data_IF_132197219188
#
_entry.id   IF_132197219188
#
_cell.length_a   1.000
_cell.length_b   1.000
_cell.length_c   1.000
_cell.angle_alpha   90.00
_cell.angle_beta   90.00
_cell.angle_gamma   90.00
#
_symmetry.space_group_name_H-M   'P 1'
#
loop_
_entity.id
_entity.type
_entity.pdbx_description
1 polymer ?
#
# COMPACT_ATOMS: atom_id res chain seq x y z
N UNK A 1 -8.68 -8.92 3.36
CA UNK A 1 -8.59 -8.25 4.23
C UNK A 1 -7.02 -8.16 4.84
N UNK A 2 -5.66 -7.45 4.81
CA UNK A 2 -5.32 -7.50 5.96
C UNK A 2 -5.60 -6.23 6.81
N UNK A 3 -4.96 -6.94 7.90
CA UNK A 3 -4.38 -5.72 9.29
C UNK A 3 -3.71 -5.90 9.95
N UNK A 4 -2.85 -4.97 10.05
CA UNK A 4 -1.34 -4.54 10.65
C UNK A 4 -1.85 -3.44 11.85
N UNK A 5 -1.38 -3.44 13.12
CA UNK A 5 -1.07 -2.75 13.70
C UNK A 5 -0.14 -2.82 14.75
N UNK A 6 0.52 -1.50 15.12
CA UNK A 6 2.18 -1.92 15.76
C UNK A 6 3.11 -1.59 15.39
N UNK A 7 4.13 -1.41 16.10
CA UNK A 7 5.50 -1.07 16.25
C UNK A 7 6.52 -1.89 15.69
N UNK A 8 7.63 -1.56 15.44
CA UNK A 8 8.64 -2.36 14.65
C UNK A 8 10.19 -1.75 15.83
N UNK A 9 10.84 -2.46 15.91
CA UNK A 9 12.59 -1.61 16.43
C UNK A 9 12.94 -2.23 15.31
N UNK A 10 13.97 -1.30 14.58
CA UNK A 10 15.02 -0.54 13.55
C UNK A 10 16.10 -2.08 13.66
N UNK A 11 16.25 -3.19 13.74
CA UNK A 11 17.59 -3.57 13.95
C UNK A 11 18.99 -3.07 13.45
N UNK A 12 18.83 -2.89 12.01
CA UNK A 12 19.77 -2.15 11.40
C UNK A 12 20.22 -0.87 12.58
N UNK A 13 19.64 -0.27 12.85
CA UNK A 13 20.16 1.15 13.69
C UNK A 13 20.95 0.00 15.15
N UNK A 14 20.36 -1.36 15.74
CA UNK A 14 20.68 -1.52 16.69
C UNK A 14 22.27 -1.81 16.52
N UNK A 15 22.29 -2.43 15.62
CA UNK A 15 23.59 -3.05 15.03
C UNK A 15 24.80 -1.21 14.59
N UNK A 16 24.50 -0.53 14.80
CA UNK A 16 24.94 0.54 14.80
C UNK A 16 25.56 1.57 15.53
N UNK A 17 24.50 0.71 16.49
CA UNK A 17 24.25 1.81 18.03
C UNK A 17 25.93 1.99 19.03
N UNK A 18 26.37 2.85 19.54
CA UNK A 18 27.31 2.18 20.43
C UNK A 18 27.60 1.57 21.92
N UNK A 19 27.81 0.65 21.89
CA UNK A 19 27.42 -0.23 22.63
C UNK A 19 27.40 -0.12 24.00
N UNK A 20 27.62 1.02 24.36
CA UNK A 20 28.15 2.05 25.72
C UNK A 20 26.76 2.77 25.93
N UNK A 21 25.47 2.99 24.88
CA UNK A 21 24.28 3.78 24.96
C UNK A 21 23.77 3.44 25.80
N UNK A 22 23.12 4.18 26.44
CA UNK A 22 22.16 4.07 27.77
C UNK A 22 20.47 3.65 26.84
N UNK A 23 19.78 2.57 26.68
CA UNK A 23 18.49 2.38 26.28
C UNK A 23 17.37 2.98 27.03
N UNK A 24 17.66 2.80 28.11
CA UNK A 24 16.50 3.16 28.86
C UNK A 24 16.91 4.73 30.16
N UNK A 25 16.09 5.30 30.44
CA UNK A 25 16.32 6.39 32.00
C UNK A 25 16.21 5.71 33.00
N UNK A 26 16.41 6.78 33.98
CA UNK A 26 16.46 5.64 35.43
C UNK A 26 15.34 5.49 35.60
N UNK A 27 14.41 6.03 35.96
CA UNK A 27 13.17 5.87 35.90
C UNK A 27 12.42 4.14 34.60
N UNK A 28 13.30 3.53 33.81
CA UNK A 28 13.15 2.05 33.32
C UNK A 28 11.91 2.70 31.74
N UNK A 29 11.90 4.25 31.67
CA UNK A 29 11.50 4.55 30.55
C UNK A 29 12.40 4.19 29.32
N UNK A 30 11.74 3.94 27.86
CA UNK A 30 12.17 4.24 26.66
C UNK A 30 12.98 5.43 26.73
N UNK A 31 14.33 5.74 26.12
CA UNK A 31 14.85 7.31 25.97
C UNK A 31 14.73 7.21 24.64
N UNK A 32 14.52 8.76 23.74
CA UNK A 32 14.39 8.97 22.33
C UNK A 32 15.93 9.09 21.66
N UNK A 33 16.80 9.41 22.52
CA UNK A 33 18.14 9.37 22.39
C UNK A 33 18.82 8.15 23.30
N UNK A 34 19.66 7.40 22.72
CA UNK A 34 20.50 6.76 23.19
C UNK A 34 21.47 7.28 23.55
N UNK A 35 22.31 8.57 23.47
CA UNK A 35 23.23 9.29 23.37
C UNK A 35 23.35 10.64 23.13
N UNK A 36 23.75 11.50 24.13
CA UNK A 36 23.75 12.91 24.58
C UNK A 36 24.04 13.75 23.19
N UNK A 37 24.73 13.12 22.32
CA UNK A 37 25.34 14.06 21.71
C UNK A 37 24.32 13.98 20.38
N UNK A 38 23.43 14.55 20.40
CA UNK A 38 22.30 14.46 19.18
C UNK A 38 22.74 15.24 17.35
N UNK A 39 24.06 15.27 17.66
CA UNK A 39 24.50 15.69 16.44
C UNK A 39 24.60 14.32 15.48
N UNK A 40 24.66 13.71 15.86
CA UNK A 40 24.82 12.14 14.89
C UNK A 40 23.13 11.42 14.90
N UNK A 41 23.77 11.29 13.70
CA UNK A 41 22.15 10.17 12.82
C UNK A 41 22.13 8.73 13.74
N UNK A 42 23.25 8.62 14.55
CA UNK A 42 23.45 7.08 15.45
C UNK A 42 23.05 6.87 16.79
N UNK A 43 22.37 8.52 17.17
CA UNK A 43 22.23 8.80 18.64
C UNK A 43 20.15 8.19 18.92
N UNK A 44 19.69 7.96 17.58
CA UNK A 44 18.11 7.58 17.58
C UNK A 44 17.96 6.19 18.28
N UNK A 45 17.51 6.36 19.43
CA UNK A 45 17.28 4.85 20.21
C UNK A 45 16.47 3.77 19.24
N UNK A 46 17.31 3.06 18.98
CA UNK A 46 16.43 2.12 18.14
C UNK A 46 14.95 1.35 18.59
N UNK A 47 14.82 1.50 20.17
CA UNK A 47 13.86 1.34 20.89
C UNK A 47 12.88 2.43 21.02
N UNK A 48 13.13 3.52 20.87
CA UNK A 48 11.83 4.50 20.52
C UNK A 48 11.18 4.34 19.70
N UNK A 49 11.27 3.78 18.70
CA UNK A 49 10.36 3.04 17.63
C UNK A 49 9.13 2.30 17.82
N UNK A 50 9.43 1.86 18.81
CA UNK A 50 8.22 0.92 19.61
C UNK A 50 6.79 2.01 20.28
N UNK A 51 7.20 3.09 20.19
CA UNK A 51 6.53 3.75 20.77
C UNK A 51 5.51 4.32 19.57
N UNK A 52 6.05 4.39 18.45
CA UNK A 52 5.10 4.17 16.98
C UNK A 52 3.96 3.59 17.61
N UNK A 53 2.79 4.53 17.25
CA UNK A 53 1.43 4.51 16.97
C UNK A 53 1.20 4.00 15.20
N UNK A 54 0.87 2.66 14.67
CA UNK A 54 0.64 2.75 12.96
C UNK A 54 -0.49 1.52 12.95
N UNK A 55 -1.29 1.91 12.05
CA UNK A 55 -2.18 0.83 11.46
C UNK A 55 -2.07 0.89 10.17
N UNK A 56 -2.42 0.03 9.38
CA UNK A 56 -2.21 -0.91 7.98
C UNK A 56 -2.86 -1.55 7.97
N UNK A 57 -4.21 -0.92 6.65
CA UNK A 57 -5.21 -2.04 6.22
C UNK A 57 -5.40 -2.26 5.08
N UNK A 58 -5.21 -3.32 4.00
CA UNK A 58 -5.51 -3.28 2.85
C UNK A 58 -6.81 -4.18 2.26
N UNK A 59 -7.44 -4.35 1.81
CA UNK A 59 -8.23 -4.97 1.40
C UNK A 59 -8.29 -4.99 -0.42
N UNK A 60 -8.23 -6.96 -0.23
CA UNK A 60 -8.32 -6.93 -2.05
C UNK A 60 -9.51 -7.93 -2.39
N UNK A 61 -9.98 -7.47 -3.84
CA UNK A 61 -11.26 -7.90 -4.31
C UNK A 61 -10.48 -8.33 -5.73
N UNK A 62 -10.92 -9.69 -5.91
CA UNK A 62 -10.32 -9.95 -7.65
C UNK A 62 -11.47 -10.98 -8.33
N UNK A 63 -12.82 -10.63 -8.93
CA UNK A 63 -13.47 -11.29 -9.73
C UNK A 63 -12.57 -11.61 -11.17
N UNK A 64 -12.86 -12.97 -11.59
CA UNK A 64 -12.30 -13.63 -12.93
C UNK A 64 -13.55 -14.32 -13.46
N UNK A 65 -13.73 -13.89 -14.41
CA UNK A 65 -14.92 -14.36 -15.46
C UNK A 65 -14.85 -15.16 -16.89
N UNK A 66 -14.98 -16.54 -17.02
CA UNK A 66 -15.12 -17.01 -18.54
C UNK A 66 -16.13 -17.64 -18.93
N UNK A 67 -16.49 -17.35 -20.10
CA UNK A 67 -17.67 -17.17 -20.85
C UNK A 67 -17.39 -17.86 -22.21
N UNK A 68 -17.74 -19.61 -22.66
CA UNK A 68 -17.40 -19.82 -23.96
C UNK A 68 -18.35 -20.38 -24.65
N UNK A 69 -18.77 -19.96 -25.93
CA UNK A 69 -19.51 -19.85 -26.96
C UNK A 69 -18.89 -21.26 -28.08
N UNK A 70 -20.12 -22.10 -28.14
CA UNK A 70 -19.59 -23.13 -29.32
C UNK A 70 -20.61 -22.53 -30.30
N UNK A 71 -20.66 -21.91 -31.44
CA UNK A 71 -21.61 -21.61 -32.17
C UNK A 71 -22.20 -22.61 -32.96
N UNK A 72 -23.49 -23.53 -33.12
CA UNK A 72 -23.89 -24.04 -33.35
C UNK A 72 -23.90 -24.51 -34.94
N UNK A 73 -23.89 -23.06 -35.12
CA UNK A 73 -24.26 -23.35 -36.87
C UNK A 73 -23.17 -23.03 -37.81
N UNK A 74 -22.31 -22.68 -36.83
CA UNK A 74 -20.85 -22.84 -37.73
C UNK A 74 -19.66 -23.56 -37.20
N UNK A 75 -19.70 -25.14 -37.77
CA UNK A 75 -18.85 -26.29 -36.99
C UNK A 75 -17.64 -25.56 -37.04
N UNK A 76 -17.09 -25.33 -35.58
CA UNK A 76 -15.16 -25.24 -35.32
C UNK A 76 -15.29 -23.81 -35.05
N UNK A 77 -16.44 -22.76 -34.86
CA UNK A 77 -16.32 -21.55 -34.25
C UNK A 77 -16.99 -21.76 -32.65
N UNK A 78 -15.77 -20.78 -32.30
CA UNK A 78 -15.65 -21.19 -31.08
C UNK A 78 -15.47 -19.22 -30.62
N UNK A 79 -16.13 -18.95 -29.35
CA UNK A 79 -16.31 -17.34 -29.08
C UNK A 79 -15.82 -17.76 -27.58
N UNK A 80 -14.91 -16.67 -26.79
CA UNK A 80 -14.38 -17.14 -25.50
C UNK A 80 -14.40 -15.18 -24.90
N UNK A 81 -15.05 -15.15 -24.10
CA UNK A 81 -15.64 -13.78 -23.49
C UNK A 81 -14.64 -14.31 -21.79
N UNK A 82 -13.35 -13.57 -21.58
CA UNK A 82 -12.60 -13.62 -20.53
C UNK A 82 -12.79 -11.98 -19.78
N UNK A 83 -13.60 -11.75 -18.19
CA UNK A 83 -13.70 -10.35 -17.79
C UNK A 83 -12.95 -11.21 -16.46
N UNK A 84 -12.17 -9.83 -15.90
CA UNK A 84 -11.39 -9.54 -14.62
C UNK A 84 -11.52 -8.47 -14.22
N UNK A 85 -11.87 -8.51 -13.13
CA UNK A 85 -12.02 -7.07 -12.06
C UNK A 85 -11.61 -7.01 -10.83
N UNK A 86 -10.32 -6.24 -10.67
CA UNK A 86 -9.55 -6.21 -9.25
C UNK A 86 -9.79 -4.79 -8.38
N UNK A 87 -10.22 -4.86 -7.17
CA UNK A 87 -9.76 -3.35 -6.68
C UNK A 87 -8.96 -4.03 -5.51
N UNK A 88 -8.43 -2.55 -5.19
CA UNK A 88 -7.52 -2.54 -3.86
C UNK A 88 -7.34 -1.48 -3.11
N UNK A 89 -7.65 -1.23 -1.83
CA UNK A 89 -7.78 -0.27 -1.02
C UNK A 89 -6.57 -0.51 -0.12
N UNK A 90 -6.06 0.32 0.19
CA UNK A 90 -5.11 0.73 1.70
C UNK A 90 -5.55 1.95 2.42
N UNK A 91 -4.97 1.92 3.41
CA UNK A 91 -4.96 2.91 4.55
C UNK A 91 -4.19 2.51 5.43
N UNK A 92 -3.26 3.67 5.67
CA UNK A 92 -1.98 3.37 6.48
C UNK A 92 -1.77 4.80 7.23
N UNK A 93 -1.78 3.92 8.43
CA UNK A 93 -1.61 5.60 9.47
C UNK A 93 -0.13 5.16 10.47
N UNK A 94 0.07 6.38 10.64
CA UNK A 94 1.36 5.96 11.67
C UNK A 94 1.46 7.16 12.23
N UNK A 95 1.85 7.26 13.81
CA UNK A 95 1.74 8.03 15.26
C UNK A 95 2.77 8.21 15.92
N UNK A 96 3.46 9.19 15.61
CA UNK A 96 5.15 9.26 16.73
C UNK A 96 5.39 9.95 17.53
N UNK A 97 4.60 9.48 19.00
CA UNK A 97 4.19 10.55 20.08
C UNK A 97 5.20 11.42 20.33
N UNK A 98 5.32 11.98 21.38
CA UNK A 98 6.01 13.06 21.88
C UNK A 98 7.48 12.06 22.67
N UNK A 99 6.99 11.22 22.97
CA UNK A 99 7.84 9.86 23.72
C UNK A 99 8.65 9.20 23.15
N UNK A 100 8.82 9.65 21.67
CA UNK A 100 9.56 9.24 20.29
C UNK A 100 11.02 10.38 19.86
N UNK A 101 11.65 9.74 19.33
CA UNK A 101 12.20 10.53 19.04
C UNK A 101 12.60 11.83 17.82
N UNK A 102 11.79 11.61 17.35
CA UNK A 102 11.32 12.60 15.97
C UNK A 102 9.81 13.29 16.14
N UNK A 103 9.34 12.28 17.11
CA UNK A 103 8.16 13.32 17.55
C UNK A 103 8.20 13.84 18.62
N UNK A 104 8.84 13.59 19.53
CA UNK A 104 9.74 14.76 20.65
C UNK A 104 9.98 16.14 19.93
N UNK A 105 10.33 16.45 18.50
CA UNK A 105 11.13 17.58 17.90
C UNK A 105 10.02 18.40 17.17
N UNK A 106 8.65 17.56 17.29
CA UNK A 106 8.02 17.92 16.29
C UNK A 106 6.71 18.09 17.08
N UNK A 107 6.96 18.04 18.63
CA UNK A 107 5.30 18.01 19.37
C UNK A 107 4.26 17.16 18.37
N UNK A 108 4.45 15.55 18.52
CA UNK A 108 4.03 14.73 17.39
C UNK A 108 3.87 14.87 16.00
N UNK A 109 4.22 13.61 15.32
CA UNK A 109 4.42 13.75 13.92
C UNK A 109 2.77 12.72 14.10
N UNK A 110 1.67 12.69 12.38
CA UNK A 110 0.86 11.89 12.32
C UNK A 110 1.60 12.07 10.59
N UNK A 111 1.40 11.20 9.85
CA UNK A 111 1.64 10.37 8.25
C UNK A 111 0.15 9.62 8.18
N UNK A 112 0.08 9.54 7.00
CA UNK A 112 -1.36 9.39 6.66
C UNK A 112 -1.54 8.98 5.18
N UNK A 113 -1.47 7.68 4.81
CA UNK A 113 -1.67 7.43 3.50
C UNK A 113 -2.59 6.29 2.90
N UNK A 114 -3.93 7.15 1.87
CA UNK A 114 -5.23 6.18 1.95
C UNK A 114 -5.13 6.38 0.75
N UNK A 115 -5.33 4.88 -0.18
CA UNK A 115 -4.94 4.98 -1.92
C UNK A 115 -6.43 3.50 -1.93
N UNK A 116 -6.96 4.03 -3.20
CA UNK A 116 -7.55 2.93 -3.57
C UNK A 116 -7.01 3.00 -5.48
N UNK A 117 -7.42 1.79 -6.27
CA UNK A 117 -7.21 1.37 -7.42
C UNK A 117 -7.86 0.27 -7.94
N UNK A 118 -8.90 0.38 -8.55
CA UNK A 118 -9.86 -0.17 -9.86
C UNK A 118 -8.57 -0.93 -11.16
N UNK A 119 -8.89 -1.87 -11.31
CA UNK A 119 -8.14 -2.54 -12.36
C UNK A 119 -9.03 -3.60 -13.38
N UNK A 120 -10.08 -3.19 -14.72
CA UNK A 120 -10.58 -4.52 -15.31
C UNK A 120 -9.72 -4.78 -16.83
N UNK A 121 -9.94 -5.86 -16.82
CA UNK A 121 -10.00 -6.51 -18.47
C UNK A 121 -10.80 -6.82 -19.13
N UNK A 122 -10.99 -6.92 -19.92
CA UNK A 122 -11.68 -7.73 -21.06
C UNK A 122 -10.82 -8.10 -22.20
N UNK A 123 -11.19 -9.77 -22.84
CA UNK A 123 -10.46 -10.03 -23.56
C UNK A 123 -11.78 -11.26 -24.17
N UNK A 124 -11.42 -10.73 -25.58
CA UNK A 124 -12.68 -11.45 -26.85
C UNK A 124 -11.38 -12.13 -27.99
N UNK A 125 -12.07 -13.16 -27.83
CA UNK A 125 -11.00 -14.59 -28.17
C UNK A 125 -12.46 -15.39 -29.09
N UNK A 126 -11.91 -15.36 -30.59
CA UNK A 126 -12.82 -15.95 -31.61
C UNK A 126 -11.58 -16.91 -31.99
N UNK A 127 -12.25 -18.02 -32.05
CA UNK A 127 -11.51 -19.75 -32.72
C UNK A 127 -12.26 -20.39 -33.52
N UNK A 128 -11.52 -20.34 -34.70
CA UNK A 128 -12.10 -21.44 -35.94
C UNK A 128 -11.56 -22.14 -36.31
N UNK A 129 -11.43 -23.28 -35.74
CA UNK A 129 -10.82 -24.89 -36.38
C UNK A 129 -11.41 -25.73 -37.56
N UNK A 130 -11.25 -25.81 -38.74
CA UNK A 130 -12.43 -26.80 -39.41
C UNK A 130 -10.71 -27.50 -41.03
N UNK A 131 -11.66 -28.81 -40.27
CA UNK A 131 -11.59 -29.96 -41.71
C UNK A 131 -12.04 -29.98 -43.16
N UNK A 132 -10.78 -29.62 -43.97
CA UNK A 132 -11.64 -29.68 -45.22
C UNK A 132 -10.54 -30.80 -46.26
N UNK A 133 -10.99 -31.72 -45.96
CA UNK A 133 -10.44 -33.39 -46.83
C UNK A 133 -9.33 -33.49 -46.22
N UNK A 134 -7.37 -33.21 -46.80
CA UNK A 134 -6.48 -33.05 -46.52
C UNK A 134 -5.97 -31.62 -45.63
N UNK A 135 -6.56 -30.67 -45.51
CA UNK A 135 -6.46 -29.55 -45.16
C UNK A 135 -6.77 -29.13 -44.00
N UNK A 136 -6.12 -28.83 -43.03
CA UNK A 136 -7.27 -28.12 -41.64
C UNK A 136 -6.55 -26.86 -41.28
N UNK A 137 -7.57 -25.98 -41.55
CA UNK A 137 -7.22 -24.35 -40.77
C UNK A 137 -7.78 -24.14 -39.38
N UNK A 138 -6.67 -23.17 -39.08
CA UNK A 138 -7.38 -22.84 -37.67
C UNK A 138 -6.79 -21.57 -37.96
N UNK A 139 -7.38 -20.46 -37.42
CA UNK A 139 -7.88 -19.37 -37.36
C UNK A 139 -8.19 -19.11 -35.22
N UNK A 140 -7.13 -17.77 -34.96
CA UNK A 140 -7.56 -17.70 -34.02
C UNK A 140 -7.54 -15.56 -33.70
N UNK A 141 -8.63 -15.10 -33.14
CA UNK A 141 -8.44 -13.64 -33.42
C UNK A 141 -8.75 -13.00 -32.19
N UNK A 142 -7.75 -12.20 -31.32
CA UNK A 142 -8.13 -11.77 -30.37
C UNK A 142 -8.42 -10.36 -30.32
N UNK A 143 -9.03 -9.36 -29.36
CA UNK A 143 -9.50 -8.06 -28.49
C UNK A 143 -9.10 -8.25 -27.87
N UNK A 144 -8.73 -7.31 -27.23
CA UNK A 144 -8.46 -7.27 -24.96
C UNK A 144 -8.24 -5.46 -25.61
N UNK A 145 -9.22 -5.41 -24.04
CA UNK A 145 -9.16 -4.00 -23.50
C UNK A 145 -8.96 -3.66 -22.13
N UNK A 146 -8.24 -2.99 -21.69
CA UNK A 146 -7.25 -3.13 -20.04
C UNK A 146 -7.66 -1.69 -19.92
N UNK A 147 -8.02 -1.62 -18.68
CA UNK A 147 -7.83 -0.14 -17.98
C UNK A 147 -7.56 -0.47 -16.26
N UNK A 148 -6.65 0.33 -15.82
CA UNK A 148 -6.05 0.51 -14.74
C UNK A 148 -6.21 2.09 -14.34
N UNK A 149 -6.93 2.06 -13.02
CA UNK A 149 -7.10 3.41 -12.36
C UNK A 149 -6.99 3.36 -10.87
N UNK A 150 -5.90 4.77 -10.62
CA UNK A 150 -5.25 4.50 -8.99
C UNK A 150 -5.56 5.88 -8.40
N UNK A 151 -6.04 6.04 -7.52
CA UNK A 151 -6.55 7.44 -6.35
C UNK A 151 -5.85 7.09 -4.87
N UNK A 152 -4.95 8.23 -4.95
CA UNK A 152 -4.69 8.14 -3.38
C UNK A 152 -4.54 9.86 -2.62
N UNK A 153 -4.21 9.63 -1.69
CA UNK A 153 -4.31 10.88 -1.17
C UNK A 153 -3.46 10.46 0.40
N UNK A 154 -2.18 11.77 0.71
CA UNK A 154 -1.49 11.69 1.61
C UNK A 154 -1.54 12.84 2.60
N UNK A 155 -1.41 12.60 3.73
CA UNK A 155 -0.93 14.00 4.94
C UNK A 155 -0.33 13.48 5.98
N UNK A 156 0.25 14.62 6.12
CA UNK A 156 1.36 14.95 7.61
C UNK A 156 0.93 15.96 8.41
N UNK A 157 0.71 15.70 9.41
CA UNK A 157 0.20 16.76 10.45
C UNK A 157 1.38 16.62 11.63
N UNK A 158 1.55 17.94 12.13
CA UNK A 158 2.56 18.20 12.89
C UNK A 158 2.53 19.35 14.31
N UNK A 159 3.15 19.25 15.09
CA UNK A 159 2.49 19.72 16.62
C UNK A 159 0.93 19.75 16.50
N UNK A 160 1.10 19.04 18.01
CA UNK A 160 -0.52 18.51 18.48
C UNK A 160 -0.07 18.79 20.00
N UNK A 161 -1.13 19.10 20.29
CA UNK A 161 -1.37 19.43 21.67
C UNK A 161 -1.33 18.79 22.67
N UNK A 162 -1.48 17.13 22.24
CA UNK A 162 -1.19 15.82 23.61
C UNK A 162 -0.89 14.48 22.36
N UNK A 163 -0.65 13.37 22.94
CA UNK A 163 -0.35 12.34 22.35
C UNK A 163 -1.83 11.14 22.16
N UNK A 164 -3.05 12.10 23.04
CA UNK A 164 -4.26 11.18 23.46
C UNK A 164 -4.89 10.08 22.54
N UNK A 165 -5.32 10.88 21.43
CA UNK A 165 -5.64 10.35 20.26
C UNK A 165 -5.26 9.70 19.27
N UNK A 166 -3.86 9.31 19.09
CA UNK A 166 -2.78 9.39 18.55
C UNK A 166 -2.82 9.62 16.81
N UNK A 167 -3.12 8.77 15.74
CA UNK A 167 -3.44 9.08 14.68
C UNK A 167 -5.16 9.73 14.02
N UNK A 168 -5.97 9.47 14.95
CA UNK A 168 -7.45 9.89 14.79
C UNK A 168 -7.34 11.43 15.21
N UNK A 169 -6.08 12.68 15.31
CA UNK A 169 -5.91 13.43 15.73
C UNK A 169 -5.80 14.74 14.87
N UNK A 170 -5.66 14.13 13.46
CA UNK A 170 -5.07 15.32 12.41
C UNK A 170 -5.67 16.78 12.04
N UNK A 171 -6.90 16.69 12.19
CA UNK A 171 -7.85 18.11 12.79
C UNK A 171 -6.71 18.89 13.97
N UNK A 172 -6.15 18.51 15.04
CA UNK A 172 -5.77 19.05 16.07
C UNK A 172 -4.09 19.53 15.81
N UNK A 173 -3.56 19.28 14.59
CA UNK A 173 -2.34 19.59 13.87
C UNK A 173 -1.87 20.65 13.83
N UNK A 174 -1.30 21.64 14.30
CA UNK A 174 -1.39 23.08 13.86
C UNK A 174 -0.61 23.49 12.74
N UNK A 175 -0.10 22.62 11.92
CA UNK A 175 0.54 22.31 10.71
C UNK A 175 0.23 20.98 10.26
N UNK A 176 -0.35 21.40 8.60
CA UNK A 176 -0.66 20.32 8.42
C UNK A 176 -0.46 20.23 6.77
N UNK A 177 0.14 19.51 5.70
CA UNK A 177 0.34 19.45 4.68
C UNK A 177 -0.45 18.30 3.84
N UNK A 178 -0.37 18.08 2.50
CA UNK A 178 -1.45 17.16 1.74
C UNK A 178 -1.04 17.03 0.22
N UNK A 179 -0.99 16.01 0.13
CA UNK A 179 -1.05 15.67 -1.00
C UNK A 179 -1.75 14.51 -2.08
N UNK A 180 -2.09 14.58 -3.51
CA UNK A 180 -2.71 13.73 -3.69
C UNK A 180 -2.35 13.35 -5.21
N UNK A 181 -2.71 11.71 -5.76
CA UNK A 181 -2.14 11.66 -6.74
C UNK A 181 -3.32 10.68 -7.64
N UNK A 182 -2.92 11.17 -8.90
CA UNK A 182 -4.05 10.23 -10.02
C UNK A 182 -3.02 9.46 -10.73
N UNK A 183 -3.94 8.46 -11.31
CA UNK A 183 -2.93 7.65 -12.52
C UNK A 183 -3.82 6.80 -13.03
N UNK A 184 -4.06 7.12 -14.75
CA UNK A 184 -4.96 6.47 -15.23
C UNK A 184 -3.85 5.70 -16.46
N UNK A 185 -4.44 4.35 -16.73
CA UNK A 185 -3.53 3.79 -17.66
C UNK A 185 -4.63 2.68 -18.84
N UNK A 186 -4.91 3.07 -19.86
CA UNK A 186 -5.55 2.42 -21.22
C UNK A 186 -4.76 1.60 -21.81
N UNK A 187 -4.93 -0.04 -22.03
CA UNK A 187 -4.17 -0.85 -23.21
C UNK A 187 -5.61 -0.83 -23.82
N UNK A 188 -5.22 -1.17 -25.40
CA UNK A 188 -5.79 -2.00 -26.40
C UNK A 188 -5.14 -2.52 -27.04
N UNK A 189 -5.44 -3.84 -27.50
CA UNK A 189 -4.85 -4.84 -28.28
C UNK A 189 -5.71 -5.85 -29.52
#
# INVERSE_FOLDING_TARGET
RYDRSGSSASFSRAFRMNPLAEAYDEEGNIRSAAWEDSSEAFSVNPLSSLNNKSNDIRSKVITNNVVEIKLPFVPGLSYKLNTGYTYQSSSWKQYQGMDTYYGARSNGILNTDDWHSQEWILENIITYTREFGKHRIFFTGLYSAQSYEKEGNGMEGKDFPNDVMYYYQISKAATMSGSSSYTKQNHIS
#
